data_IF_629221946072
#
_entry.id   IF_629221946072
#
_cell.length_a   1.000
_cell.length_b   1.000
_cell.length_c   1.000
_cell.angle_alpha   90.00
_cell.angle_beta   90.00
_cell.angle_gamma   90.00
#
_symmetry.space_group_name_H-M   'P 1'
#
loop_
_entity.id
_entity.type
_entity.pdbx_description
1 polymer ?
#
# COMPACT_ATOMS: atom_id res chain seq x y z
N UNK A 1 16.08 -16.76 15.48
CA UNK A 1 17.05 -16.26 14.89
C UNK A 1 16.65 -16.28 13.29
N UNK A 2 16.11 -17.50 12.97
CA UNK A 2 16.17 -17.78 11.35
C UNK A 2 15.42 -16.92 10.57
N UNK A 3 14.26 -16.50 11.31
CA UNK A 3 13.39 -15.49 10.72
C UNK A 3 13.39 -14.63 10.28
N UNK A 4 15.06 -13.71 11.04
CA UNK A 4 15.06 -12.69 11.16
C UNK A 4 16.06 -11.99 10.08
N UNK A 5 17.05 -13.21 9.84
CA UNK A 5 18.03 -13.33 8.98
C UNK A 5 17.05 -13.19 7.79
N UNK A 6 15.87 -13.60 7.62
CA UNK A 6 15.08 -14.05 6.22
C UNK A 6 14.12 -12.65 5.70
N UNK A 7 13.73 -11.44 7.16
CA UNK A 7 13.37 -10.56 7.00
C UNK A 7 14.44 -9.33 6.58
N UNK A 8 15.40 -9.70 7.19
CA UNK A 8 16.34 -8.60 6.73
C UNK A 8 17.10 -8.71 5.32
N UNK A 9 16.72 -9.94 4.51
CA UNK A 9 17.37 -10.02 3.49
C UNK A 9 15.88 -10.41 2.34
N UNK A 10 14.71 -9.56 3.12
CA UNK A 10 13.44 -9.30 2.03
C UNK A 10 13.78 -8.06 1.97
N UNK A 11 14.42 -7.44 2.98
CA UNK A 11 14.57 -5.94 3.45
C UNK A 11 15.29 -5.16 2.27
N UNK A 12 16.61 -6.00 2.11
CA UNK A 12 17.51 -5.87 1.47
C UNK A 12 17.96 -6.17 0.13
N UNK A 13 16.54 -7.23 -0.58
CA UNK A 13 16.69 -7.53 -1.55
C UNK A 13 15.67 -6.49 -2.31
N UNK A 14 15.42 -6.45 -3.90
CA UNK A 14 14.81 -5.25 -4.56
C UNK A 14 13.29 -6.11 -4.53
N UNK A 15 12.74 -6.80 -3.99
CA UNK A 15 11.58 -7.67 -4.53
C UNK A 15 10.63 -7.25 -3.42
N UNK A 16 9.83 -5.64 -4.01
CA UNK A 16 8.68 -5.09 -3.02
C UNK A 16 7.32 -5.87 -3.32
N UNK A 17 7.37 -7.02 -3.33
CA UNK A 17 6.27 -8.12 -3.61
C UNK A 17 5.95 -8.82 -2.57
N UNK A 18 7.71 -9.58 -2.44
CA UNK A 18 7.87 -9.91 -1.05
C UNK A 18 7.53 -9.23 0.67
N UNK A 19 8.00 -8.07 0.27
CA UNK A 19 7.98 -6.92 1.36
C UNK A 19 6.19 -6.89 1.55
N UNK A 20 6.14 -6.50 0.64
CA UNK A 20 4.31 -6.33 0.71
C UNK A 20 3.49 -7.39 1.44
N UNK A 21 4.00 -8.85 0.82
CA UNK A 21 3.12 -10.10 1.38
C UNK A 21 3.60 -10.18 2.91
N UNK A 22 5.00 -10.23 3.30
CA UNK A 22 5.23 -9.70 4.67
C UNK A 22 4.23 -8.88 5.36
N UNK A 23 4.06 -7.88 5.08
CA UNK A 23 3.35 -6.91 5.86
C UNK A 23 2.19 -7.12 5.61
N UNK A 24 1.36 -7.65 4.92
CA UNK A 24 -0.10 -8.47 4.70
C UNK A 24 0.08 -9.86 5.63
N UNK A 25 1.09 -10.18 5.20
CA UNK A 25 0.62 -11.36 6.56
C UNK A 25 1.11 -11.07 8.19
N UNK A 26 1.79 -9.95 8.22
CA UNK A 26 1.97 -9.65 9.50
C UNK A 26 0.64 -8.97 10.07
N UNK A 27 -0.63 -8.13 8.91
CA UNK A 27 -1.30 -7.84 9.67
C UNK A 27 -2.18 -9.02 9.69
N UNK A 28 -3.18 -9.53 8.97
CA UNK A 28 -3.78 -10.82 9.31
C UNK A 28 -2.97 -12.07 9.86
N UNK A 29 -2.27 -11.73 10.34
CA UNK A 29 -1.91 -12.78 11.63
C UNK A 29 -2.78 -12.78 12.60
N UNK A 30 -3.64 -13.49 13.23
CA UNK A 30 -4.53 -13.37 14.33
C UNK A 30 -4.41 -13.92 15.65
N UNK A 31 -3.05 -14.68 15.54
CA UNK A 31 -2.18 -15.23 16.88
C UNK A 31 -1.47 -14.55 17.42
N UNK A 32 -1.70 -13.85 18.63
CA UNK A 32 -1.39 -12.91 19.55
C UNK A 32 0.55 -13.67 20.22
N UNK A 33 0.71 -14.87 20.37
CA UNK A 33 1.79 -14.81 20.69
C UNK A 33 3.07 -14.88 19.04
N UNK A 34 2.15 -14.89 18.24
CA UNK A 34 2.85 -15.04 16.66
C UNK A 34 3.12 -13.75 16.06
N UNK A 35 1.82 -12.56 16.97
CA UNK A 35 2.05 -11.29 16.47
C UNK A 35 3.15 -10.61 17.59
N UNK A 36 3.35 -11.13 18.83
CA UNK A 36 4.47 -10.64 20.16
C UNK A 36 5.65 -10.91 18.91
N UNK A 37 6.19 -12.34 18.76
CA UNK A 37 7.39 -12.82 18.48
C UNK A 37 7.49 -12.28 16.70
N UNK A 38 6.60 -11.77 15.98
CA UNK A 38 6.62 -10.83 14.72
C UNK A 38 7.33 -8.97 15.43
N UNK A 39 6.90 -8.64 16.19
CA UNK A 39 7.25 -7.22 16.84
C UNK A 39 8.33 -7.52 17.64
N UNK A 40 8.85 -8.51 18.45
CA UNK A 40 10.27 -8.85 18.61
C UNK A 40 11.16 -9.24 17.72
N UNK A 41 11.17 -9.03 16.76
CA UNK A 41 11.86 -9.73 15.78
C UNK A 41 12.22 -8.11 14.83
N UNK A 42 10.85 -7.21 15.24
CA UNK A 42 11.38 -5.86 14.47
C UNK A 42 11.62 -5.42 15.01
N UNK A 43 12.15 -5.21 17.17
CA UNK A 43 12.49 -4.65 17.58
C UNK A 43 14.30 -5.30 17.76
N UNK A 44 14.53 -6.40 17.05
CA UNK A 44 15.72 -6.91 17.09
C UNK A 44 16.74 -6.39 15.70
N UNK A 45 16.02 -5.98 14.36
CA UNK A 45 16.44 -4.99 13.23
C UNK A 45 17.80 -4.33 13.57
N UNK A 46 18.76 -4.43 12.62
CA UNK A 46 20.27 -3.10 12.59
C UNK A 46 19.37 -1.98 12.49
N UNK A 47 19.93 -0.72 12.43
CA UNK A 47 19.19 0.53 12.71
C UNK A 47 19.28 0.86 11.00
N UNK A 48 20.44 0.08 10.41
CA UNK A 48 20.36 0.84 9.05
C UNK A 48 19.37 -0.04 7.99
N UNK A 49 18.92 -1.09 8.24
CA UNK A 49 17.89 -2.41 8.09
C UNK A 49 16.69 -1.23 8.44
N UNK A 50 16.02 -1.19 9.80
CA UNK A 50 14.87 -0.14 10.17
C UNK A 50 14.57 0.62 9.52
N UNK A 51 15.73 1.61 9.52
CA UNK A 51 15.62 2.74 8.10
C UNK A 51 15.68 2.13 6.55
N UNK A 52 15.84 1.17 6.28
CA UNK A 52 15.79 0.77 4.58
C UNK A 52 13.93 0.38 4.61
N UNK A 53 13.65 -0.67 5.77
CA UNK A 53 12.26 -0.75 6.00
C UNK A 53 11.24 0.19 5.81
N UNK A 54 11.76 1.54 6.97
CA UNK A 54 10.64 2.26 6.27
C UNK A 54 10.50 3.28 5.37
N UNK A 55 12.18 3.49 4.60
CA UNK A 55 12.47 4.09 3.47
C UNK A 55 11.22 3.32 2.38
N UNK A 56 11.39 2.03 2.11
CA UNK A 56 10.34 0.86 1.59
C UNK A 56 8.72 1.17 1.86
N UNK A 57 8.56 1.25 2.90
CA UNK A 57 7.14 1.28 3.34
C UNK A 57 6.56 2.46 2.58
N UNK A 58 7.26 3.53 2.75
CA UNK A 58 7.64 5.43 1.95
C UNK A 58 6.83 5.02 0.70
N UNK A 59 7.62 4.09 -0.24
CA UNK A 59 8.07 4.20 -1.00
C UNK A 59 7.32 3.39 -2.06
N UNK A 60 5.89 2.75 -1.25
CA UNK A 60 4.80 1.51 -1.52
C UNK A 60 3.90 2.39 -1.31
N UNK A 61 4.04 3.16 0.06
CA UNK A 61 2.69 4.18 0.18
C UNK A 61 2.49 5.55 -0.68
N UNK A 62 3.48 5.96 -1.14
CA UNK A 62 4.06 6.96 -2.48
C UNK A 62 3.41 6.54 -3.81
N UNK A 63 3.31 5.03 -3.87
CA UNK A 63 3.57 4.38 -5.25
C UNK A 63 1.48 3.62 -5.29
N UNK A 64 1.35 3.96 -4.32
CA UNK A 64 -0.26 3.48 -4.29
C UNK A 64 -0.89 4.61 -3.60
N UNK A 65 -0.78 6.06 -3.51
CA UNK A 65 -1.70 7.19 -3.49
C UNK A 65 -1.84 7.72 -4.60
N UNK A 66 -3.24 7.12 -5.62
CA UNK A 66 -3.83 7.21 -6.56
C UNK A 66 -4.36 8.23 -6.39
N UNK A 67 -4.50 9.00 -5.34
CA UNK A 67 -4.97 10.12 -4.58
C UNK A 67 -5.05 11.97 -5.50
N UNK A 68 -3.45 11.88 -5.76
CA UNK A 68 -3.84 12.94 -6.65
C UNK A 68 -4.37 12.70 -7.69
N UNK A 69 -4.62 11.84 -8.47
CA UNK A 69 -5.09 11.91 -10.18
C UNK A 69 -6.59 11.76 -10.22
N UNK A 70 -7.03 11.54 -9.32
CA UNK A 70 -8.76 11.14 -8.99
C UNK A 70 -9.31 12.34 -9.94
N UNK A 71 -9.17 13.70 -9.51
CA UNK A 71 -10.13 14.64 -10.04
C UNK A 71 -9.44 15.06 -11.66
N UNK A 72 -8.13 14.72 -11.63
CA UNK A 72 -7.66 14.25 -13.33
C UNK A 72 -8.38 13.32 -13.91
N UNK A 73 -8.64 12.26 -13.66
CA UNK A 73 -9.47 11.07 -13.83
C UNK A 73 -10.66 11.46 -13.98
N UNK A 74 -11.44 12.11 -13.12
CA UNK A 74 -13.06 12.62 -13.49
C UNK A 74 -13.12 13.82 -14.31
N UNK A 75 -12.07 14.65 -14.60
CA UNK A 75 -11.82 15.35 -16.07
C UNK A 75 -12.20 14.91 -17.26
N UNK A 76 -11.46 14.25 -17.19
CA UNK A 76 -11.03 13.52 -18.35
C UNK A 76 -12.72 12.47 -19.24
N UNK A 77 -13.05 12.13 -18.06
CA UNK A 77 -14.23 11.09 -18.03
C UNK A 77 -15.38 11.92 -17.92
N UNK A 78 -15.71 13.20 -17.79
CA UNK A 78 -16.58 14.35 -18.27
C UNK A 78 -16.26 14.76 -19.76
N UNK A 79 -15.31 14.29 -19.91
CA UNK A 79 -15.03 15.49 -21.11
C UNK A 79 -15.17 14.28 -22.22
N UNK A 80 -14.63 12.39 -21.94
CA UNK A 80 -15.16 12.01 -22.97
C UNK A 80 -16.79 11.84 -22.92
N UNK A 81 -17.59 11.60 -21.82
CA UNK A 81 -18.79 11.41 -21.76
C UNK A 81 -19.36 12.34 -22.55
N UNK A 82 -19.26 14.12 -22.21
CA UNK A 82 -19.63 15.29 -23.44
C UNK A 82 -19.16 14.88 -25.04
N UNK A 83 -18.11 14.22 -25.22
CA UNK A 83 -18.07 14.02 -26.71
C UNK A 83 -18.32 12.55 -27.03
N UNK A 84 -18.85 11.50 -26.53
CA UNK A 84 -19.46 10.34 -26.88
C UNK A 84 -20.69 10.55 -26.69
N UNK A 85 -21.24 11.65 -25.80
CA UNK A 85 -22.85 11.89 -26.19
C UNK A 85 -23.37 12.74 -27.05
N UNK A 86 -22.52 12.74 -27.60
CA UNK A 86 -22.66 13.59 -29.38
C UNK A 86 -22.91 12.69 -30.54
N UNK A 87 -22.34 11.26 -30.20
CA UNK A 87 -22.01 10.66 -31.20
C UNK A 87 -23.37 9.64 -31.12
N UNK A 88 -23.14 9.09 -29.98
CA UNK A 88 -24.26 7.81 -29.38
C UNK A 88 -25.67 8.34 -28.47
N UNK A 89 -27.03 7.53 -28.48
CA UNK A 89 -26.99 7.74 -27.67
C UNK A 89 -27.16 8.24 -25.89
N UNK A 90 -27.44 9.48 -25.34
CA UNK A 90 -27.16 9.71 -24.65
C UNK A 90 -27.15 8.69 -23.19
N UNK A 91 -27.61 8.25 -23.07
CA UNK A 91 -28.10 7.05 -21.61
C UNK A 91 -27.16 5.82 -22.32
N UNK A 92 -26.94 5.74 -23.42
CA UNK A 92 -25.29 4.63 -23.36
C UNK A 92 -24.39 5.16 -23.35
N UNK A 93 -24.41 5.86 -23.70
CA UNK A 93 -22.90 6.88 -23.39
C UNK A 93 -23.11 7.22 -21.71
N UNK A 94 -23.98 7.45 -21.09
CA UNK A 94 -24.08 7.57 -19.49
C UNK A 94 -23.42 6.24 -18.59
N UNK A 95 -24.46 5.07 -19.67
CA UNK A 95 -24.18 4.14 -18.95
C UNK A 95 -22.65 3.49 -18.64
N UNK A 96 -22.19 3.50 -20.06
CA UNK A 96 -20.88 2.96 -20.29
C UNK A 96 -19.56 4.18 -19.86
N UNK A 97 -19.76 5.13 -19.84
CA UNK A 97 -18.64 5.95 -18.68
C UNK A 97 -18.83 5.12 -16.95
N UNK A 98 -20.44 5.75 -16.68
CA UNK A 98 -20.32 5.33 -15.48
C UNK A 98 -19.73 3.74 -14.91
N UNK A 99 -20.01 3.02 -15.81
CA UNK A 99 -18.97 1.45 -16.01
C UNK A 99 -17.49 1.19 -15.66
N UNK A 100 -16.99 2.40 -16.37
CA UNK A 100 -15.57 2.33 -16.66
C UNK A 100 -15.18 3.59 -15.23
N UNK A 101 -16.21 4.21 -14.80
CA UNK A 101 -15.80 4.75 -13.85
C UNK A 101 -15.94 4.19 -12.15
N UNK A 102 -16.89 3.48 -12.62
CA UNK A 102 -16.58 2.17 -11.38
C UNK A 102 -15.86 1.22 -11.14
N UNK A 103 -15.19 0.78 -11.99
CA UNK A 103 -14.47 0.15 -12.67
C UNK A 103 -12.77 0.24 -12.18
N UNK A 104 -12.36 1.94 -12.51
CA UNK A 104 -11.32 2.75 -11.59
C UNK A 104 -11.40 2.70 -10.36
N UNK A 105 -12.45 2.95 -9.64
CA UNK A 105 -12.48 3.15 -8.10
C UNK A 105 -12.81 1.66 -8.08
N UNK A 106 -13.27 0.95 -8.09
CA UNK A 106 -13.11 -0.61 -7.36
C UNK A 106 -11.69 -1.09 -7.89
N UNK A 107 -10.77 -0.91 -8.86
CA UNK A 107 -9.49 -1.09 -9.09
C UNK A 107 -8.66 -0.34 -7.69
N UNK A 108 -9.00 0.81 -7.24
CA UNK A 108 -8.16 2.24 -6.77
C UNK A 108 -8.45 1.80 -5.19
N UNK A 109 -9.89 1.27 -4.43
CA UNK A 109 -9.99 0.29 -3.39
C UNK A 109 -9.15 -1.06 -3.25
N UNK A 110 -9.21 -1.63 -4.35
CA UNK A 110 -7.76 -2.70 -3.76
C UNK A 110 -6.52 -2.61 -3.44
N UNK A 111 -5.79 -1.42 -4.76
CA UNK A 111 -4.89 -0.74 -4.13
C UNK A 111 -4.41 -0.06 -2.41
N UNK A 112 -5.79 0.68 -1.95
CA UNK A 112 -5.68 1.28 -0.79
C UNK A 112 -5.84 0.14 0.02
N UNK A 113 -6.09 -1.12 -0.17
CA UNK A 113 -5.81 -1.94 1.05
C UNK A 113 -4.16 -2.49 1.39
N UNK A 114 -3.61 -2.69 0.04
CA UNK A 114 -2.25 -2.49 0.40
C UNK A 114 -1.33 -1.08 0.87
N UNK A 115 -1.79 -0.04 0.45
CA UNK A 115 -1.46 1.35 1.23
C UNK A 115 -1.40 0.93 2.94
N UNK A 116 -2.96 0.62 2.90
CA UNK A 116 -3.33 0.47 4.54
C UNK A 116 -2.28 -0.34 5.25
N UNK A 117 -2.07 -1.48 4.49
CA UNK A 117 -0.78 -2.64 5.49
C UNK A 117 0.14 -1.90 5.45
N UNK A 118 0.98 -1.50 4.20
CA UNK A 118 1.54 -0.38 4.01
C UNK A 118 2.69 0.60 5.68
N UNK A 119 1.37 1.50 5.47
CA UNK A 119 0.86 2.74 6.71
C UNK A 119 0.91 1.73 7.83
N UNK A 120 0.47 0.79 8.62
CA UNK A 120 0.42 0.00 9.61
C UNK A 120 2.02 -0.36 9.33
N UNK A 121 2.83 -1.26 8.98
CA UNK A 121 3.62 -1.26 9.20
C UNK A 121 5.10 -0.39 9.16
N UNK A 122 4.58 0.46 8.86
CA UNK A 122 5.50 2.00 8.88
C UNK A 122 5.62 2.61 10.27
N UNK A 123 4.00 2.77 10.97
CA UNK A 123 3.84 2.72 11.88
C UNK A 123 4.43 2.53 13.15
N UNK A 124 4.55 0.67 12.88
CA UNK A 124 5.50 -0.15 13.95
C UNK A 124 6.58 0.59 13.64
N UNK A 125 7.16 0.43 12.52
CA UNK A 125 9.01 0.43 12.55
C UNK A 125 9.28 1.77 13.35
N UNK A 126 8.55 2.87 12.41
CA UNK A 126 8.37 4.10 13.55
C UNK A 126 8.56 4.19 15.10
N UNK A 127 7.53 3.53 15.09
CA UNK A 127 7.19 3.40 16.65
C UNK A 127 8.92 2.91 17.54
N UNK A 128 8.78 1.63 17.27
CA UNK A 128 10.48 1.17 17.50
C UNK A 128 11.78 1.77 17.25
N UNK A 129 11.76 2.67 16.24
CA UNK A 129 13.07 3.58 16.29
C UNK A 129 12.95 4.55 17.21
N UNK A 130 11.53 5.32 17.72
CA UNK A 130 11.17 6.48 18.17
C UNK A 130 11.64 6.08 19.47
N UNK A 131 11.19 4.66 19.98
CA UNK A 131 11.54 3.97 21.22
C UNK A 131 13.42 3.55 21.82
N UNK A 132 13.87 3.41 20.26
CA UNK A 132 15.15 3.32 20.41
C UNK A 132 15.92 4.81 20.88
N UNK A 133 15.46 5.69 19.73
CA UNK A 133 16.10 6.51 20.31
C UNK A 133 15.83 7.85 21.21
N UNK A 134 14.72 7.03 22.29
CA UNK A 134 14.39 7.96 24.24
C UNK A 134 15.41 7.41 24.29
N UNK A 135 15.80 6.05 24.25
CA UNK A 135 16.91 5.35 25.69
C UNK A 135 18.19 5.88 25.22
#
# INVERSE_FOLDING_TARGET
MYEINIFSEIILGQNYKEFYSFAKKFREEKDIEKQMDRLIMLKELEDDVLLLAIAKTEAIESHYDHSKYLAAYVALMATYLLAFSRVVHPMIAFLLTAGILAGILYGSVLEKKKRVEAVFLKSLLTQIKNERNKK
#
